data_IF_953354092526
#
_entry.id   IF_953354092526
#
_cell.length_a   1.000
_cell.length_b   1.000
_cell.length_c   1.000
_cell.angle_alpha   90.00
_cell.angle_beta   90.00
_cell.angle_gamma   90.00
#
_symmetry.space_group_name_H-M   'P 1'
#
loop_
_entity.id
_entity.type
_entity.pdbx_description
1 polymer ?
#
# COMPACT_ATOMS: atom_id res chain seq x y z
N UNK A 1 -9.97 -18.91 -4.12
CA UNK A 1 -8.20 -18.36 -4.40
C UNK A 1 -8.19 -17.16 -5.17
N UNK A 2 -8.36 -16.13 -4.73
CA UNK A 2 -8.12 -15.06 -6.13
C UNK A 2 -7.02 -15.11 -6.52
N UNK A 3 -7.27 -15.37 -7.84
CA UNK A 3 -5.54 -15.02 -8.81
C UNK A 3 -5.02 -13.74 -8.99
N UNK A 4 -4.16 -13.11 -9.07
CA UNK A 4 -3.46 -12.01 -9.28
C UNK A 4 -4.21 -11.03 -10.70
N UNK A 5 -4.93 -12.32 -11.39
CA UNK A 5 -5.51 -11.87 -12.93
C UNK A 5 -7.33 -11.07 -12.58
N UNK A 6 -7.55 -11.31 -10.98
CA UNK A 6 -8.93 -10.78 -10.52
C UNK A 6 -8.97 -9.84 -9.61
N UNK A 7 -7.50 -9.16 -9.18
CA UNK A 7 -7.71 -8.56 -8.58
C UNK A 7 -7.78 -6.84 -9.17
N UNK A 8 -8.57 -6.15 -9.11
CA UNK A 8 -8.71 -4.93 -9.69
C UNK A 8 -7.51 -3.94 -9.00
N UNK A 9 -7.36 -3.83 -7.45
CA UNK A 9 -6.35 -2.80 -6.79
C UNK A 9 -5.25 -3.98 -5.72
N UNK A 10 -3.98 -3.14 -6.47
CA UNK A 10 -2.83 -4.14 -5.98
C UNK A 10 -1.89 -3.25 -5.46
N UNK A 11 -1.38 -3.95 -4.25
CA UNK A 11 -0.90 -2.89 -3.33
C UNK A 11 0.74 -3.49 -3.03
N UNK A 12 1.91 -3.13 -4.39
CA UNK A 12 3.22 -3.43 -3.77
C UNK A 12 3.73 -2.37 -2.92
N UNK A 13 4.89 -3.20 -1.79
CA UNK A 13 5.49 -2.77 -0.93
C UNK A 13 6.92 -3.56 -1.26
N UNK A 14 8.20 -2.28 -0.94
CA UNK A 14 9.54 -2.71 -1.30
C UNK A 14 10.17 -2.19 -0.12
N UNK A 15 10.58 -2.96 0.94
CA UNK A 15 11.65 -2.34 1.87
C UNK A 15 12.87 -2.54 1.80
N UNK A 16 13.84 -1.11 1.07
CA UNK A 16 14.97 -1.46 1.18
C UNK A 16 15.61 -1.18 2.43
N UNK A 17 16.67 -0.95 2.49
CA UNK A 17 17.95 -0.86 3.70
C UNK A 17 17.58 0.63 3.96
N UNK A 18 17.57 1.70 3.19
CA UNK A 18 17.48 3.21 3.15
C UNK A 18 15.55 3.27 3.21
N UNK A 19 15.41 2.85 2.59
CA UNK A 19 13.69 3.69 2.31
C UNK A 19 12.85 2.45 2.02
N UNK A 20 11.79 2.41 2.21
CA UNK A 20 10.16 1.66 2.44
C UNK A 20 9.28 2.64 0.99
N UNK A 21 8.66 1.62 0.36
CA UNK A 21 8.00 2.30 -0.96
C UNK A 21 6.66 1.57 -1.17
N UNK A 22 5.61 2.18 -1.30
CA UNK A 22 4.34 1.42 -1.34
C UNK A 22 3.73 2.22 -2.66
N UNK A 23 3.08 1.22 -3.36
CA UNK A 23 2.71 1.89 -4.85
C UNK A 23 1.63 0.84 -5.03
N UNK A 24 0.80 2.20 -5.24
CA UNK A 24 -1.20 1.69 -5.65
C UNK A 24 -1.18 0.97 -6.67
N UNK A 25 -1.62 0.20 -7.38
CA UNK A 25 -1.97 0.14 -8.65
C UNK A 25 -3.71 -0.07 -8.96
N UNK A 26 -4.23 0.51 -9.31
CA UNK A 26 -6.11 -0.18 -10.09
C UNK A 26 -6.12 0.29 -11.48
N UNK A 27 -6.67 -0.77 -11.68
CA UNK A 27 -7.79 -0.76 -12.74
C UNK A 27 -8.40 0.90 -13.72
N UNK A 28 -7.78 1.14 -14.52
CA UNK A 28 -8.48 2.23 -14.96
C UNK A 28 -8.72 2.06 -16.90
N UNK A 29 -9.70 2.14 -17.08
CA UNK A 29 -9.81 1.72 -18.66
C UNK A 29 -9.57 0.51 -19.05
N UNK A 30 -9.49 -0.74 -18.11
CA UNK A 30 -9.43 -2.10 -18.26
C UNK A 30 -7.82 -2.12 -18.22
N UNK A 31 -7.16 -1.49 -18.01
CA UNK A 31 -5.39 -1.69 -17.53
C UNK A 31 -5.34 -1.11 -16.16
N UNK A 32 -3.76 -1.73 -15.92
CA UNK A 32 -3.69 -1.62 -14.63
C UNK A 32 -2.78 -0.15 -14.72
N UNK A 33 -2.85 1.07 -14.09
CA UNK A 33 -2.27 2.15 -13.83
C UNK A 33 -1.73 2.33 -12.48
N UNK A 34 -0.56 2.68 -12.38
CA UNK A 34 0.11 3.48 -10.92
C UNK A 34 -0.53 4.61 -10.67
N UNK A 35 -1.31 4.33 -9.75
CA UNK A 35 -1.72 5.75 -9.02
C UNK A 35 -1.11 6.31 -8.48
N UNK A 36 -0.59 5.66 -6.93
CA UNK A 36 0.44 6.91 -6.00
C UNK A 36 1.37 5.66 -5.86
N UNK A 37 2.42 6.70 -6.17
CA UNK A 37 3.72 5.81 -4.67
C UNK A 37 3.91 6.37 -3.74
N UNK A 38 3.86 6.18 -2.07
CA UNK A 38 4.45 6.54 -0.65
C UNK A 38 5.71 6.41 -0.46
N UNK A 39 6.60 7.07 0.51
CA UNK A 39 7.84 6.66 0.49
C UNK A 39 8.58 7.39 2.24
N UNK A 40 8.89 6.31 2.66
CA UNK A 40 9.43 6.81 4.02
C UNK A 40 10.76 5.93 4.36
N UNK A 41 11.52 6.98 5.10
CA UNK A 41 12.63 6.54 5.72
C UNK A 41 12.78 4.58 6.03
N UNK A 42 13.58 3.63 5.80
CA UNK A 42 13.17 2.27 5.69
C UNK A 42 13.93 2.23 7.47
N UNK A 43 13.00 1.46 8.32
CA UNK A 43 12.97 0.99 9.89
C UNK A 43 13.26 -0.44 10.01
N UNK A 44 14.08 -1.19 9.14
CA UNK A 44 14.42 -2.33 8.73
C UNK A 44 15.55 -2.51 9.90
N UNK A 45 16.70 -1.19 10.25
CA UNK A 45 17.26 -0.97 10.58
C UNK A 45 17.18 0.16 12.21
N UNK A 46 18.54 0.37 12.98
CA UNK A 46 18.41 0.82 14.38
C UNK A 46 17.42 2.18 13.85
N UNK A 47 17.07 2.69 14.66
CA UNK A 47 16.94 2.50 16.13
C UNK A 47 15.42 1.45 16.06
N UNK A 48 14.50 1.05 15.66
CA UNK A 48 13.37 0.62 15.18
C UNK A 48 13.52 -1.17 15.44
N UNK A 49 14.29 -1.08 14.45
CA UNK A 49 14.03 -2.87 13.96
C UNK A 49 12.69 -3.31 13.59
N UNK A 50 11.53 -2.48 13.16
CA UNK A 50 10.34 -2.57 12.62
C UNK A 50 10.10 -2.22 11.50
N UNK A 51 9.93 -2.99 10.12
CA UNK A 51 9.83 -2.67 9.19
C UNK A 51 8.23 -2.43 8.70
N UNK A 52 7.86 -3.01 9.73
CA UNK A 52 5.60 -2.28 9.89
C UNK A 52 6.00 -0.91 10.18
N UNK A 53 6.52 -0.20 10.72
CA UNK A 53 6.49 1.64 11.12
C UNK A 53 7.05 2.21 9.34
N UNK A 54 7.93 1.62 8.83
CA UNK A 54 8.01 2.60 7.91
C UNK A 54 7.13 2.21 6.44
N UNK A 55 6.60 0.72 6.30
CA UNK A 55 5.27 0.66 6.15
C UNK A 55 4.23 1.58 6.18
N UNK A 56 4.06 1.75 7.49
CA UNK A 56 2.90 2.43 7.63
C UNK A 56 2.72 4.30 7.47
N UNK A 57 4.11 4.16 7.64
CA UNK A 57 4.25 5.86 7.00
C UNK A 57 4.96 5.87 5.30
N UNK A 58 5.16 4.78 4.93
CA UNK A 58 4.88 4.49 3.27
C UNK A 58 3.47 4.86 2.99
N UNK A 59 2.59 3.96 3.24
CA UNK A 59 0.99 3.81 3.32
C UNK A 59 0.45 5.32 3.49
N UNK A 60 0.88 5.83 4.82
CA UNK A 60 0.17 6.97 4.89
C UNK A 60 0.35 8.26 3.99
N UNK A 61 1.36 8.18 3.13
CA UNK A 61 1.42 9.31 2.08
C UNK A 61 1.20 8.56 0.35
N UNK A 62 0.34 7.24 0.55
CA UNK A 62 -0.49 6.96 -0.47
C UNK A 62 -1.70 7.25 -0.27
N UNK A 63 -2.47 7.17 1.24
CA UNK A 63 -3.58 7.29 1.45
C UNK A 63 -3.69 9.08 1.28
N UNK A 64 -2.67 9.67 1.71
CA UNK A 64 -2.88 11.51 1.45
C UNK A 64 -2.90 11.82 -0.20
N UNK A 65 -2.19 11.14 -0.53
CA UNK A 65 -2.54 11.53 -2.39
C UNK A 65 -3.76 11.57 -2.54
N UNK A 66 -4.13 9.71 -2.38
CA UNK A 66 -4.97 9.28 -3.20
C UNK A 66 -6.60 9.31 -2.81
N UNK A 67 -6.36 10.41 -1.19
CA UNK A 67 -7.88 10.10 -0.23
C UNK A 67 -8.11 8.73 -0.08
N UNK A 68 -7.77 7.42 -0.34
CA UNK A 68 -8.34 6.25 0.39
C UNK A 68 -7.79 6.14 1.54
N UNK A 69 -8.57 4.89 1.97
CA UNK A 69 -8.32 4.78 3.29
C UNK A 69 -7.51 3.07 3.27
N UNK A 70 -6.49 2.80 3.60
CA UNK A 70 -5.99 1.54 2.88
C UNK A 70 -5.71 0.94 4.22
N UNK A 71 -5.75 1.52 5.49
CA UNK A 71 -5.60 0.66 6.63
C UNK A 71 -7.10 1.22 7.46
N UNK A 72 -7.13 0.10 8.10
CA UNK A 72 -8.93 -0.45 9.08
C UNK A 72 -7.80 0.77 11.19
N UNK A 73 -8.84 1.04 11.76
CA UNK A 73 -8.48 1.47 12.89
C UNK A 73 -7.46 0.64 13.93
N UNK A 74 -7.24 -0.37 13.58
CA UNK A 74 -6.41 -0.93 14.19
C UNK A 74 -4.57 -1.26 13.24
N UNK A 75 -4.69 -0.25 12.63
CA UNK A 75 -3.69 -0.29 11.61
C UNK A 75 -3.21 -1.62 10.58
N UNK A 76 -4.40 -2.38 10.35
CA UNK A 76 -4.17 -3.29 9.55
C UNK A 76 -4.65 -3.34 8.10
N UNK A 77 -3.97 -3.76 7.16
CA UNK A 77 -3.86 -3.85 5.82
C UNK A 77 -6.12 -3.97 6.10
N UNK A 78 -6.63 -3.40 5.05
CA UNK A 78 -8.12 -3.89 4.53
C UNK A 78 -7.92 -4.43 3.35
N UNK A 79 -8.53 -5.45 3.21
CA UNK A 79 -8.67 -6.48 2.38
C UNK A 79 -9.94 -7.54 2.63
N UNK A 80 -10.39 -7.61 1.72
CA UNK A 80 -10.08 -7.29 -0.31
C UNK A 80 -10.89 -5.35 -0.17
N UNK A 81 -10.75 -5.11 -1.02
CA UNK A 81 -10.93 -3.64 -1.48
C UNK A 81 -12.55 -3.55 -0.95
N UNK A 82 -12.62 -2.35 -0.51
CA UNK A 82 -14.22 -2.16 -0.14
C UNK A 82 -14.85 -1.72 -1.95
N UNK A 83 -16.24 -1.57 -1.73
CA UNK A 83 -17.28 -1.05 -2.46
C UNK A 83 -16.74 0.60 -2.68
N UNK A 84 -16.15 1.22 -1.47
CA UNK A 84 -16.11 2.81 -1.29
C UNK A 84 -14.50 2.71 -1.85
N UNK A 85 -13.53 1.70 -2.24
CA UNK A 85 -12.39 1.68 -3.17
C UNK A 85 -11.07 1.65 -1.75
N UNK A 86 -11.56 1.43 -0.74
CA UNK A 86 -10.54 1.53 0.66
C UNK A 86 -9.92 -0.01 0.24
N UNK A 87 -8.75 -0.25 0.86
CA UNK A 87 -7.89 -1.30 1.14
C UNK A 87 -7.14 -1.51 -0.73
N UNK A 88 -6.73 -3.19 -0.92
CA UNK A 88 -6.09 -3.74 -1.40
C UNK A 88 -6.87 -4.95 -1.44
N UNK A 89 -6.54 -5.54 -3.21
CA UNK A 89 -6.66 -7.25 -3.11
C UNK A 89 -5.95 -8.02 -2.93
N UNK A 90 -4.56 -7.70 -3.27
CA UNK A 90 -3.07 -7.94 -3.50
C UNK A 90 -1.98 -7.41 -2.88
#
# INVERSE_FOLDING_TARGET
>A
MSSVLDADTILAIDVGSVSTRASLFDVVDGRYRLIATGRAPSTAGPPLFDVSEGVRMALDQVQTVTGRQLLDESDLLIMPVTSQGAGADV
#
